data_IF_812452289167
#
_entry.id   IF_812452289167
#
_cell.length_a   1.000
_cell.length_b   1.000
_cell.length_c   1.000
_cell.angle_alpha   90.00
_cell.angle_beta   90.00
_cell.angle_gamma   90.00
#
_symmetry.space_group_name_H-M   'P 1'
#
loop_
_entity.id
_entity.type
_entity.pdbx_description
1 polymer ?
#
# COMPACT_ATOMS: atom_id res chain seq x y z
N UNK A 1 8.40 -3.23 -13.28
CA UNK A 1 8.59 -4.12 -12.20
C UNK A 1 7.43 -3.02 -11.53
N UNK A 2 6.38 -2.52 -12.06
CA UNK A 2 5.84 -1.78 -11.41
C UNK A 2 3.88 -1.77 -11.90
N UNK A 3 3.94 -2.05 -12.39
CA UNK A 3 2.49 -2.92 -12.52
C UNK A 3 2.32 -3.80 -12.09
N UNK A 4 2.65 -5.06 -11.70
CA UNK A 4 2.23 -5.92 -11.28
C UNK A 4 2.19 -5.35 -9.63
N UNK A 5 3.17 -4.35 -9.18
CA UNK A 5 3.01 -3.64 -7.98
C UNK A 5 1.69 -3.22 -7.41
N UNK A 6 1.35 -2.52 -8.85
CA UNK A 6 0.12 -1.42 -9.03
C UNK A 6 -1.34 -2.74 -8.57
N UNK A 7 -1.14 -4.07 -9.35
CA UNK A 7 -2.29 -4.54 -9.22
C UNK A 7 -2.25 -4.87 -8.10
N UNK A 8 -1.08 -5.68 -7.49
CA UNK A 8 -1.27 -6.06 -5.55
C UNK A 8 -1.66 -4.48 -5.10
N UNK A 9 -1.29 -3.90 -5.06
CA UNK A 9 -1.79 -2.41 -4.54
C UNK A 9 -3.59 -2.41 -4.36
N UNK A 10 -4.13 -2.45 -5.78
CA UNK A 10 -5.33 -2.29 -5.32
C UNK A 10 -5.93 -3.81 -5.02
N UNK A 11 -5.33 -4.67 -4.96
CA UNK A 11 -6.28 -5.95 -4.85
C UNK A 11 -5.99 -6.15 -3.56
N UNK A 12 -4.55 -6.11 -2.64
CA UNK A 12 -3.88 -6.43 -1.69
C UNK A 12 -3.26 -4.92 -1.26
N UNK A 13 -4.00 -4.01 -0.69
CA UNK A 13 -3.11 -2.71 -0.61
C UNK A 13 -1.67 -2.73 0.80
N UNK A 14 -2.26 -3.48 1.60
CA UNK A 14 -0.91 -3.75 2.35
C UNK A 14 0.75 -4.43 2.06
N UNK A 15 -0.23 -5.45 1.05
CA UNK A 15 0.94 -6.45 0.48
C UNK A 15 2.05 -5.06 -0.96
N UNK A 16 1.23 -4.59 -1.00
CA UNK A 16 2.14 -3.76 -2.10
C UNK A 16 3.14 -2.84 -1.45
N UNK A 17 2.41 -2.04 -0.35
CA UNK A 17 3.21 -1.45 0.42
C UNK A 17 4.31 -2.13 1.35
N UNK A 18 3.67 -3.22 1.84
CA UNK A 18 4.88 -4.03 2.27
C UNK A 18 6.39 -4.67 1.68
N UNK A 19 5.56 -5.04 0.22
CA UNK A 19 6.87 -4.73 -0.96
C UNK A 19 7.60 -3.66 -1.33
N UNK A 20 7.37 -2.65 -0.67
CA UNK A 20 8.09 -1.18 -0.96
C UNK A 20 9.04 -0.94 0.03
N UNK A 21 8.30 -1.09 1.70
CA UNK A 21 8.55 -0.77 2.83
C UNK A 21 9.10 -1.55 3.67
N UNK A 22 8.61 -3.02 3.35
CA UNK A 22 9.06 -3.53 4.69
C UNK A 22 8.10 -3.76 5.95
N UNK A 23 8.25 -4.17 6.84
CA UNK A 23 7.78 -3.99 8.21
C UNK A 23 8.09 -2.80 8.77
N UNK A 24 7.45 -1.74 8.20
CA UNK A 24 8.19 -0.21 8.57
C UNK A 24 6.49 0.57 8.96
N UNK A 25 6.94 1.30 9.82
CA UNK A 25 5.96 2.50 10.04
C UNK A 25 4.23 2.57 8.99
N UNK A 26 4.88 2.29 7.77
CA UNK A 26 4.69 2.96 6.91
C UNK A 26 3.45 1.87 6.46
N UNK A 27 3.62 0.52 6.42
CA UNK A 27 2.87 -0.25 6.59
C UNK A 27 1.73 -0.81 7.51
N UNK A 28 2.09 -0.29 8.74
CA UNK A 28 1.20 -0.46 9.81
C UNK A 28 0.48 0.72 9.51
N UNK A 29 0.51 1.67 9.08
CA UNK A 29 -0.44 2.60 8.78
C UNK A 29 -1.62 2.18 7.41
N UNK A 30 -0.66 1.83 6.36
CA UNK A 30 -1.91 1.62 5.50
C UNK A 30 -2.86 0.27 5.84
N UNK A 31 -2.17 -0.55 7.20
CA UNK A 31 -3.71 -1.42 7.76
C UNK A 31 -4.23 -0.65 8.44
N UNK A 32 -4.29 0.11 9.06
CA UNK A 32 -5.10 0.84 10.23
C UNK A 32 -5.81 1.78 8.72
N UNK A 33 -5.54 2.11 7.66
CA UNK A 33 -6.32 2.98 6.97
C UNK A 33 -7.16 1.89 5.84
N UNK A 34 -6.72 0.81 5.52
CA UNK A 34 -7.47 -0.05 4.80
C UNK A 34 -8.46 -1.30 5.91
N UNK A 35 -8.47 -0.95 7.11
CA UNK A 35 -9.31 -1.05 8.40
C UNK A 35 -10.65 -0.02 8.37
N UNK A 36 -10.01 1.15 8.39
CA UNK A 36 -10.88 2.65 8.26
C UNK A 36 -11.53 3.13 7.49
N UNK A 37 -11.17 2.21 6.01
CA UNK A 37 -11.93 2.10 4.93
C UNK A 37 -10.94 1.73 3.79
N UNK A 38 -11.17 1.13 2.68
CA UNK A 38 -10.81 0.52 1.99
C UNK A 38 -9.86 1.56 0.83
N UNK A 39 -10.85 2.67 0.34
CA UNK A 39 -9.96 3.45 -0.31
C UNK A 39 -8.92 4.62 0.41
N UNK A 40 -8.66 4.96 1.19
CA UNK A 40 -7.21 5.68 1.87
C UNK A 40 -5.96 4.70 1.84
N UNK A 41 -6.48 3.59 2.26
CA UNK A 41 -5.57 2.25 2.31
C UNK A 41 -4.91 2.18 0.39
N UNK A 42 -6.00 2.04 -0.28
CA UNK A 42 -5.27 2.37 -1.68
C UNK A 42 -4.32 3.65 -1.80
N UNK A 43 -4.92 4.75 -1.90
CA UNK A 43 -4.44 5.89 -1.89
C UNK A 43 -2.64 6.27 -1.74
N UNK A 44 -2.79 5.88 -0.19
CA UNK A 44 -1.75 5.52 0.11
C UNK A 44 -0.91 4.84 -0.20
N UNK A 45 -1.15 3.50 -0.34
CA UNK A 45 -0.45 2.34 -1.11
C UNK A 45 0.34 2.92 -2.55
N UNK A 46 -1.06 3.43 -3.62
CA UNK A 46 -0.59 3.86 -4.52
C UNK A 46 1.17 5.67 -4.28
N UNK A 47 0.58 6.09 -3.49
CA UNK A 47 1.52 7.21 -3.25
C UNK A 47 2.95 6.78 -2.28
N UNK A 48 2.77 5.56 -1.73
CA UNK A 48 4.13 4.77 -1.00
C UNK A 48 5.08 4.58 -2.26
N UNK A 49 3.91 3.93 -3.53
CA UNK A 49 4.74 3.73 -4.76
C UNK A 49 5.10 4.49 -5.81
N UNK A 50 4.26 5.34 -5.93
CA UNK A 50 5.09 6.52 -7.01
C UNK A 50 5.89 7.59 -6.06
N UNK A 51 6.31 7.79 -4.69
CA UNK A 51 6.94 7.92 -4.07
C UNK A 51 8.57 7.60 -4.26
N UNK A 52 8.45 6.47 -4.42
CA UNK A 52 9.94 5.95 -4.24
C UNK A 52 9.99 5.05 -5.34
#
# INVERSE_FOLDING_TARGET
MDFIRIIIAILLPPLGVFLQVGFGGAFWLNILLTLLGYIPGIVHAVYIIAKR
#
